data_IF_175561889654
#
_entry.id   IF_175561889654
#
_cell.length_a   1.000
_cell.length_b   1.000
_cell.length_c   1.000
_cell.angle_alpha   90.00
_cell.angle_beta   90.00
_cell.angle_gamma   90.00
#
_symmetry.space_group_name_H-M   'P 1'
#
loop_
_entity.id
_entity.type
_entity.pdbx_description
1 polymer ?
#
# COMPACT_ATOMS: atom_id res chain seq x y z
N UNK A 1 8.47 -24.80 -6.85
CA UNK A 1 7.02 -23.71 -7.56
C UNK A 1 5.85 -24.48 -7.06
N UNK A 2 5.73 -23.33 -5.98
CA UNK A 2 4.17 -24.14 -5.36
C UNK A 2 3.09 -22.41 -5.01
N UNK A 3 4.08 -21.43 -5.48
CA UNK A 3 3.53 -20.21 -5.09
C UNK A 3 2.44 -19.48 -6.12
N UNK A 4 2.55 -19.78 -7.09
CA UNK A 4 1.90 -19.47 -8.47
C UNK A 4 0.71 -19.48 -8.36
N UNK A 5 0.35 -21.14 -8.04
CA UNK A 5 -1.11 -21.66 -7.60
C UNK A 5 -1.89 -20.95 -7.07
N UNK A 6 -0.98 -21.02 -5.48
CA UNK A 6 -1.88 -20.16 -4.78
C UNK A 6 -2.37 -18.86 -4.89
N UNK A 7 -1.65 -17.70 -5.74
CA UNK A 7 -1.80 -16.44 -5.88
C UNK A 7 -3.10 -16.47 -7.00
N UNK A 8 -3.50 -17.62 -7.30
CA UNK A 8 -4.41 -17.25 -8.62
C UNK A 8 -6.21 -17.83 -7.89
N UNK A 9 -5.40 -18.82 -6.75
CA UNK A 9 -6.54 -19.07 -6.02
C UNK A 9 -7.21 -17.72 -5.11
N UNK A 10 -6.32 -17.21 -4.74
CA UNK A 10 -6.65 -16.00 -3.72
C UNK A 10 -7.22 -14.73 -4.03
N UNK A 11 -7.13 -14.15 -5.36
CA UNK A 11 -8.38 -13.68 -6.25
C UNK A 11 -7.44 -12.19 -6.03
N UNK A 12 -6.21 -12.20 -5.78
CA UNK A 12 -5.40 -10.52 -5.64
C UNK A 12 -5.18 -10.34 -4.60
N UNK A 13 -6.23 -11.07 -3.47
CA UNK A 13 -6.43 -10.28 -1.87
C UNK A 13 -5.52 -10.42 -0.96
N UNK A 14 -4.26 -11.56 -1.26
CA UNK A 14 -2.79 -11.41 -0.62
C UNK A 14 -2.33 -10.13 -1.10
N UNK A 15 -2.40 -10.12 -2.81
CA UNK A 15 -1.58 -9.11 -3.16
C UNK A 15 -1.73 -7.51 -2.54
N UNK A 16 -3.16 -7.16 -2.44
CA UNK A 16 -3.61 -6.10 -1.73
C UNK A 16 -3.32 -6.03 -0.59
N UNK A 17 -3.11 -7.06 0.54
CA UNK A 17 -2.65 -7.12 1.38
C UNK A 17 -1.11 -6.56 1.65
N UNK A 18 -0.49 -7.02 0.84
CA UNK A 18 0.70 -6.59 0.96
C UNK A 18 1.11 -5.63 0.60
N UNK A 19 0.43 -4.86 -0.57
CA UNK A 19 0.28 -3.52 -0.90
C UNK A 19 -0.09 -2.56 0.55
N UNK A 20 -1.05 -2.71 1.02
CA UNK A 20 -1.29 -2.00 2.67
C UNK A 20 -0.92 -2.11 3.54
N UNK A 21 0.55 -3.01 4.09
CA UNK A 21 1.28 -3.35 4.81
C UNK A 21 2.69 -2.84 4.16
N UNK A 22 2.56 -2.50 2.88
CA UNK A 22 3.94 -1.54 2.68
C UNK A 22 3.74 -0.21 2.70
N UNK A 23 2.49 0.35 2.48
CA UNK A 23 1.59 1.37 2.63
C UNK A 23 1.92 2.16 4.20
N UNK A 24 1.27 1.20 4.72
CA UNK A 24 0.83 1.58 6.36
C UNK A 24 2.76 1.67 6.66
N UNK A 25 3.51 0.45 6.35
CA UNK A 25 5.26 0.94 7.20
C UNK A 25 5.58 2.44 6.87
N UNK A 26 5.68 2.61 5.48
CA UNK A 26 6.05 4.34 4.98
C UNK A 26 5.36 5.07 5.80
N UNK A 27 4.00 4.89 5.49
CA UNK A 27 2.66 6.06 6.40
C UNK A 27 3.50 6.09 8.04
N UNK A 28 3.90 4.93 9.07
CA UNK A 28 3.82 5.08 10.20
C UNK A 28 5.19 5.92 10.32
N UNK A 29 6.24 4.92 9.46
CA UNK A 29 7.59 6.04 9.62
C UNK A 29 8.16 7.30 9.32
N UNK A 30 7.06 7.98 8.12
CA UNK A 30 7.32 9.20 7.73
C UNK A 30 6.27 10.34 7.71
N UNK A 31 5.10 9.82 8.11
CA UNK A 31 4.01 10.32 8.57
C UNK A 31 3.49 10.53 9.80
N UNK A 32 3.92 9.91 10.51
CA UNK A 32 3.05 9.08 11.41
C UNK A 32 3.01 10.41 12.84
N UNK A 33 3.46 11.24 13.25
CA UNK A 33 3.32 12.66 13.66
C UNK A 33 2.93 14.33 12.20
N UNK A 34 2.02 13.62 11.68
CA UNK A 34 1.51 14.31 10.64
C UNK A 34 -0.14 14.33 10.98
N UNK A 35 -0.38 15.72 10.87
CA UNK A 35 -2.15 15.57 11.16
C UNK A 35 -2.29 14.36 10.13
N UNK A 36 -4.06 13.52 10.29
CA UNK A 36 -4.81 13.04 9.10
C UNK A 36 -3.89 11.58 9.27
N UNK A 37 -3.14 11.13 9.73
CA UNK A 37 -2.43 9.50 9.76
C UNK A 37 -3.46 8.18 9.99
N UNK A 38 -4.32 8.98 11.47
CA UNK A 38 -5.65 8.05 11.15
C UNK A 38 -6.47 7.70 10.41
N UNK A 39 -6.72 9.08 9.56
CA UNK A 39 -7.47 8.96 8.51
C UNK A 39 -7.39 7.84 7.32
N UNK A 40 -5.83 8.07 6.55
CA UNK A 40 -5.17 8.15 6.20
C UNK A 40 -4.84 6.24 6.14
N UNK A 41 -4.95 6.05 7.19
CA UNK A 41 -4.40 4.31 7.58
C UNK A 41 -6.19 3.86 7.52
N UNK A 42 -7.04 4.38 7.95
CA UNK A 42 -8.32 3.87 7.86
C UNK A 42 -9.09 3.68 6.26
N UNK A 43 -8.79 4.98 5.50
CA UNK A 43 -9.03 4.61 4.05
C UNK A 43 -7.94 3.92 3.53
N UNK A 44 -7.15 3.67 3.62
CA UNK A 44 -5.70 2.48 3.42
C UNK A 44 -6.26 0.89 2.93
N UNK A 45 -6.83 0.51 4.89
CA UNK A 45 -7.48 -0.73 4.58
C UNK A 45 -9.07 -0.58 3.84
N UNK A 46 -9.33 0.20 3.72
CA UNK A 46 -10.76 0.27 3.26
C UNK A 46 -10.98 0.06 1.86
N UNK A 47 -9.39 -0.08 1.30
CA UNK A 47 -9.18 0.56 -0.26
C UNK A 47 -9.90 2.03 -0.86
N UNK A 48 -9.97 2.79 0.19
CA UNK A 48 -10.23 3.97 -0.39
C UNK A 48 -8.85 5.09 -0.93
N UNK A 49 -8.64 4.90 -1.81
CA UNK A 49 -7.04 5.65 -2.34
C UNK A 49 -7.46 7.58 -2.17
N UNK A 50 -8.76 7.34 -2.73
CA UNK A 50 -9.44 8.69 -2.99
C UNK A 50 -9.61 9.58 -1.53
N UNK A 51 -9.65 8.90 -0.75
CA UNK A 51 -9.69 8.77 0.92
C UNK A 51 -8.44 9.21 1.29
N UNK A 52 -7.64 8.44 0.86
CA UNK A 52 -6.28 8.52 1.58
C UNK A 52 -5.58 9.40 0.97
N UNK A 53 -5.54 9.98 -0.33
CA UNK A 53 -5.44 10.92 -0.75
C UNK A 53 -5.23 12.57 -0.07
N UNK A 54 -6.86 12.92 0.14
CA UNK A 54 -7.47 13.35 1.32
C UNK A 54 -6.97 13.60 2.64
N UNK A 55 -7.04 12.65 2.88
CA UNK A 55 -6.36 12.74 4.74
C UNK A 55 -4.99 12.90 4.59
N UNK A 56 -4.07 12.27 3.11
CA UNK A 56 -2.80 12.77 3.89
C UNK A 56 -2.54 14.00 2.96
N UNK A 57 -3.48 15.45 2.59
CA UNK A 57 -3.42 16.24 2.03
C UNK A 57 -2.39 17.46 2.88
N UNK A 58 -1.80 17.34 3.72
CA UNK A 58 -1.36 18.21 4.57
C UNK A 58 0.16 17.53 4.73
N UNK A 59 0.44 16.53 4.59
CA UNK A 59 1.71 16.13 4.10
C UNK A 59 2.73 16.91 3.23
N UNK A 60 3.92 16.44 3.10
CA UNK A 60 4.73 16.71 2.14
C UNK A 60 4.34 15.75 0.87
N UNK A 61 4.32 16.28 -0.16
CA UNK A 61 3.68 15.72 -1.62
C UNK A 61 4.40 14.93 -1.61
N UNK A 62 5.67 14.79 -1.77
CA UNK A 62 6.80 13.36 -2.14
C UNK A 62 5.86 11.74 -1.38
N UNK A 63 6.22 12.34 0.27
CA UNK A 63 5.45 11.18 0.70
C UNK A 63 3.93 10.61 0.63
N UNK A 64 3.08 11.46 0.59
CA UNK A 64 1.48 11.68 0.22
C UNK A 64 1.60 10.45 -1.09
N UNK A 65 2.38 11.00 -2.28
CA UNK A 65 1.86 10.21 -3.65
C UNK A 65 2.94 8.85 -3.13
N UNK A 66 3.84 8.73 -2.50
CA UNK A 66 4.95 7.55 -2.48
C UNK A 66 3.21 6.61 -1.64
N UNK A 67 3.12 7.03 -0.36
CA UNK A 67 2.18 6.31 0.04
C UNK A 67 0.93 5.73 -0.91
N UNK A 68 0.41 6.68 -1.65
CA UNK A 68 -1.00 6.11 -2.53
C UNK A 68 -0.58 4.90 -3.60
N UNK A 69 0.97 5.22 -4.02
CA UNK A 69 1.89 4.48 -5.09
C UNK A 69 2.06 3.09 -4.76
N UNK A 70 2.52 2.76 -3.05
CA UNK A 70 2.40 1.24 -2.31
C UNK A 70 1.18 1.00 -1.81
N UNK A 71 0.61 1.66 -1.88
CA UNK A 71 -1.52 1.19 -1.63
C UNK A 71 -1.88 0.37 -2.87
N UNK A 72 -1.55 0.57 -3.33
CA UNK A 72 -2.11 -0.08 -4.80
C UNK A 72 -1.27 -1.22 -5.28
N UNK A 73 -1.93 -2.83 -5.24
CA UNK A 73 -1.19 -3.81 -5.49
C UNK A 73 -0.38 -3.60 -6.76
N UNK A 74 0.84 -4.07 -6.58
CA UNK A 74 2.04 -3.95 -7.90
C UNK A 74 1.43 -5.54 -8.29
N UNK A 75 1.19 -5.29 -9.85
CA UNK A 75 1.26 -6.83 -10.26
C UNK A 75 2.35 -6.93 -10.76
N UNK A 76 3.70 -7.57 -10.06
CA UNK A 76 5.35 -8.10 -10.20
C UNK A 76 5.00 -8.87 -10.97
N UNK A 77 5.48 -8.86 -12.03
CA UNK A 77 5.99 -10.16 -13.09
C UNK A 77 7.16 -10.21 -12.13
N UNK A 78 7.10 -11.82 -11.31
CA UNK A 78 8.59 -11.94 -10.65
C UNK A 78 9.06 -12.70 -11.68
N UNK A 79 10.11 -11.85 -12.52
CA UNK A 79 11.34 -12.84 -13.39
C UNK A 79 12.34 -11.58 -12.13
N UNK A 80 12.79 -12.28 -11.40
CA UNK A 80 14.65 -12.12 -11.32
C UNK A 80 15.00 -13.30 -10.83
N UNK A 81 15.67 -14.56 -11.00
CA UNK A 81 16.47 -15.42 -10.76
C UNK A 81 17.22 -14.78 -9.24
N UNK A 82 16.84 -15.41 -8.35
CA UNK A 82 18.23 -15.41 -7.10
C UNK A 82 18.96 -16.77 -8.20
N UNK A 83 20.23 -16.56 -8.90
CA UNK A 83 21.27 -17.25 -8.68
C UNK A 83 21.68 -17.18 -7.50
#
# INVERSE_FOLDING_TARGET
RLVDQARKADGGQTARRLAHERAYRVMAALAGDYPGFEDAARALFADDIDALARAAASWPQDVRDYAVKLAQPQEQPQDQSRE
#
